data_IF_382042295857
#
_entry.id   IF_382042295857
#
_cell.length_a   1.000
_cell.length_b   1.000
_cell.length_c   1.000
_cell.angle_alpha   90.00
_cell.angle_beta   90.00
_cell.angle_gamma   90.00
#
_symmetry.space_group_name_H-M   'P 1'
#
loop_
_entity.id
_entity.type
_entity.pdbx_description
1 polymer ?
#
# COMPACT_ATOMS: atom_id res chain seq x y z
N UNK A 1 -24.59 5.20 17.20
CA UNK A 1 -23.55 6.05 17.06
C UNK A 1 -23.64 7.63 15.98
N UNK A 2 -23.19 8.26 16.70
CA UNK A 2 -23.99 9.69 15.85
C UNK A 2 -23.18 9.49 14.60
N UNK A 3 -23.58 9.53 13.13
CA UNK A 3 -22.53 10.25 12.37
C UNK A 3 -21.58 11.08 12.19
N UNK A 4 -20.46 10.92 12.17
CA UNK A 4 -19.64 12.24 12.89
C UNK A 4 -18.95 12.71 10.85
N UNK A 5 -19.42 13.04 9.97
CA UNK A 5 -18.91 13.50 8.82
C UNK A 5 -17.37 13.67 8.85
N UNK A 6 -17.23 14.97 9.60
CA UNK A 6 -15.70 15.44 9.81
C UNK A 6 -15.07 14.35 10.28
N UNK A 7 -15.37 13.48 11.31
CA UNK A 7 -13.93 12.55 11.78
C UNK A 7 -14.15 11.64 10.37
N UNK A 8 -14.84 10.94 10.34
CA UNK A 8 -14.93 10.12 8.45
C UNK A 8 -13.56 10.97 7.88
N UNK A 9 -13.86 11.86 6.96
CA UNK A 9 -12.86 13.23 6.37
C UNK A 9 -11.39 13.17 7.06
N UNK A 10 -11.50 12.75 8.11
CA UNK A 10 -10.16 12.90 9.04
C UNK A 10 -9.45 11.70 8.97
N UNK A 11 -10.39 10.63 8.85
CA UNK A 11 -9.63 8.99 9.32
C UNK A 11 -9.12 9.14 7.21
N UNK A 12 -9.83 9.28 6.84
CA UNK A 12 -10.16 8.98 5.25
C UNK A 12 -8.65 9.74 4.57
N UNK A 13 -8.50 11.23 5.07
CA UNK A 13 -7.30 11.90 4.69
C UNK A 13 -5.99 11.12 5.43
N UNK A 14 -6.05 10.66 6.90
CA UNK A 14 -5.01 10.04 7.45
C UNK A 14 -4.45 8.76 6.49
N UNK A 15 -5.41 7.59 6.43
CA UNK A 15 -5.35 6.66 5.42
C UNK A 15 -4.93 7.12 4.10
N UNK A 16 -5.41 8.53 2.96
CA UNK A 16 -4.86 8.41 2.09
C UNK A 16 -2.76 8.99 2.21
N UNK A 17 -2.59 9.82 3.03
CA UNK A 17 -1.13 10.17 3.91
C UNK A 17 -0.50 9.02 3.86
N UNK A 18 -0.78 7.81 4.32
CA UNK A 18 -0.52 6.67 4.86
C UNK A 18 -0.03 5.51 3.83
N UNK A 19 -1.10 5.95 3.42
CA UNK A 19 -1.25 4.93 2.17
C UNK A 19 0.13 5.47 0.84
N UNK A 20 -0.26 6.87 0.94
CA UNK A 20 0.90 7.40 -0.30
C UNK A 20 2.60 7.74 0.19
N UNK A 21 2.47 7.93 1.29
CA UNK A 21 3.68 7.04 2.21
C UNK A 21 4.16 5.89 1.94
N UNK A 22 3.36 4.79 2.17
CA UNK A 22 4.15 3.71 1.72
C UNK A 22 4.34 3.18 0.58
N UNK A 23 3.27 3.64 -0.75
CA UNK A 23 3.19 3.52 -2.05
C UNK A 23 4.63 4.32 -2.74
N UNK A 24 5.04 5.53 -2.55
CA UNK A 24 6.37 6.27 -2.94
C UNK A 24 7.51 5.56 -2.41
N UNK A 25 7.26 4.93 -1.28
CA UNK A 25 8.29 3.89 -0.64
C UNK A 25 9.13 2.59 -1.33
N UNK A 26 7.94 1.74 -2.25
CA UNK A 26 7.99 0.99 -3.00
C UNK A 26 8.75 1.00 -4.03
N UNK A 27 10.33 0.17 -4.22
CA UNK A 27 10.74 0.46 -5.52
C UNK A 27 11.19 -0.88 -6.26
N UNK A 28 10.24 -1.20 -7.43
CA UNK A 28 10.28 -2.63 -7.77
C UNK A 28 11.28 -2.98 -8.51
N UNK A 29 12.01 -1.74 -9.02
CA UNK A 29 13.30 -1.89 -10.12
C UNK A 29 14.56 -2.46 -8.70
N UNK A 30 13.94 -1.99 -7.68
CA UNK A 30 15.19 -1.92 -6.35
C UNK A 30 15.34 -3.91 -6.11
N UNK A 31 13.82 -4.36 -6.17
CA UNK A 31 13.55 -5.94 -5.61
C UNK A 31 13.50 -6.20 -6.40
N UNK A 32 13.66 -6.11 -8.46
CA UNK A 32 14.11 -6.92 -9.33
C UNK A 32 15.33 -7.26 -9.72
N UNK A 33 16.30 -6.06 -8.85
CA UNK A 33 17.93 -6.16 -8.95
C UNK A 33 17.91 -6.97 -8.18
N UNK A 34 17.66 -7.12 -7.19
CA UNK A 34 18.11 -8.17 -5.74
C UNK A 34 17.39 -9.69 -6.22
N UNK A 35 16.54 -10.20 -6.73
CA UNK A 35 15.93 -11.05 -7.46
C UNK A 35 16.43 -11.30 -8.51
N UNK A 36 17.61 -11.39 -9.36
CA UNK A 36 18.41 -11.44 -9.73
C UNK A 36 19.95 -11.61 -9.43
N UNK A 37 20.12 -11.23 -8.17
CA UNK A 37 21.47 -11.38 -7.64
C UNK A 37 21.31 -12.55 -6.72
N UNK A 38 20.05 -12.29 -6.65
CA UNK A 38 19.66 -14.28 -5.66
C UNK A 38 19.82 -15.08 -7.00
N UNK A 39 19.11 -14.94 -8.09
CA UNK A 39 19.08 -16.05 -8.95
C UNK A 39 20.73 -16.61 -9.48
N UNK A 40 21.22 -15.84 -9.43
CA UNK A 40 22.68 -15.70 -10.41
C UNK A 40 23.63 -15.98 -8.99
N UNK A 41 23.33 -15.94 -7.56
CA UNK A 41 24.31 -16.19 -6.65
C UNK A 41 24.12 -17.58 -5.47
N UNK A 42 22.65 -17.84 -5.57
CA UNK A 42 22.44 -19.03 -4.94
C UNK A 42 22.84 -20.44 -5.11
N UNK A 43 23.34 -20.93 -4.21
CA UNK A 43 24.30 -22.41 -4.82
C UNK A 43 22.97 -23.73 -5.01
N UNK A 44 22.07 -23.39 -5.60
CA UNK A 44 20.85 -24.50 -5.81
C UNK A 44 19.92 -23.05 -6.34
N UNK A 45 18.45 -23.90 -7.25
CA UNK A 45 17.22 -23.51 -7.45
C UNK A 45 16.33 -23.81 -6.46
N UNK A 46 16.12 -24.74 -5.50
CA UNK A 46 15.44 -24.36 -4.58
C UNK A 46 15.38 -22.66 -3.96
N UNK A 47 16.80 -23.24 -3.31
CA UNK A 47 17.63 -22.02 -2.10
C UNK A 47 16.87 -20.58 -3.07
N UNK A 48 17.00 -20.29 -4.40
CA UNK A 48 16.92 -19.13 -5.30
C UNK A 48 15.34 -18.82 -5.35
N UNK A 49 14.34 -20.17 -5.66
CA UNK A 49 13.35 -19.86 -5.42
C UNK A 49 12.57 -19.30 -4.18
N UNK A 50 12.86 -19.70 -3.30
CA UNK A 50 12.90 -19.62 -1.81
C UNK A 50 13.10 -18.26 -1.50
N UNK A 51 14.00 -17.84 -1.84
CA UNK A 51 14.36 -16.13 -1.38
C UNK A 51 13.84 -15.12 -2.15
N UNK A 52 13.36 -15.57 -3.69
CA UNK A 52 12.97 -14.75 -4.57
C UNK A 52 11.32 -14.64 -4.48
N UNK A 53 10.79 -16.09 -4.10
CA UNK A 53 9.42 -16.07 -3.69
C UNK A 53 9.15 -15.24 -2.18
N UNK A 54 9.91 -14.94 -0.68
CA UNK A 54 9.91 -14.29 0.20
C UNK A 54 10.37 -12.80 -0.48
N UNK A 55 10.75 -12.30 -1.33
CA UNK A 55 10.95 -11.23 -1.47
C UNK A 55 9.83 -10.83 -2.25
N UNK A 56 9.41 -11.09 -2.95
CA UNK A 56 8.27 -10.93 -3.81
C UNK A 56 6.69 -11.15 -3.37
N UNK A 57 6.76 -11.60 -1.42
CA UNK A 57 5.96 -11.78 -0.90
C UNK A 57 5.66 -10.14 -0.06
N UNK A 58 6.83 -9.68 0.28
CA UNK A 58 7.43 -8.58 0.81
C UNK A 58 6.76 -7.28 -0.42
N UNK A 59 7.24 -7.31 -1.24
CA UNK A 59 6.73 -6.67 -2.20
C UNK A 59 4.91 -6.77 -2.54
N UNK A 60 4.41 -7.53 -2.66
CA UNK A 60 3.20 -7.51 -3.28
C UNK A 60 2.36 -7.21 -1.96
N UNK A 61 3.00 -7.71 -0.57
CA UNK A 61 1.96 -7.71 0.74
C UNK A 61 2.09 -5.95 0.88
N UNK A 62 3.19 -5.02 0.84
CA UNK A 62 3.41 -3.92 1.14
C UNK A 62 2.52 -2.78 0.15
N UNK A 63 2.97 -3.73 -1.64
CA UNK A 63 1.96 -2.73 -2.34
C UNK A 63 0.60 -2.73 -2.13
N UNK A 64 -0.12 -4.26 -1.94
CA UNK A 64 -1.33 -4.26 -1.54
C UNK A 64 -2.05 -3.29 -0.67
N UNK A 65 -1.18 -3.35 0.68
CA UNK A 65 -1.60 -2.38 1.63
C UNK A 65 -1.37 -0.72 1.02
N UNK A 66 -0.65 -0.55 0.55
CA UNK A 66 -0.17 1.25 -0.26
C UNK A 66 -1.76 1.19 -0.80
N UNK A 67 -1.93 0.35 -1.77
CA UNK A 67 -2.78 0.66 -2.61
C UNK A 67 -4.50 0.44 -1.83
N UNK A 68 -4.75 -0.56 -1.08
CA UNK A 68 -5.81 -0.49 -0.26
C UNK A 68 -6.24 0.68 0.87
N UNK A 69 -4.70 0.90 1.67
CA UNK A 69 -5.46 2.27 1.88
C UNK A 69 -5.39 4.03 1.36
N UNK A 70 -5.04 3.81 0.03
CA UNK A 70 -4.93 4.79 -1.22
C UNK A 70 -6.65 4.68 -1.64
N UNK A 71 -6.94 3.54 -1.82
CA UNK A 71 -8.19 3.60 -2.41
C UNK A 71 -9.38 4.10 -1.41
N UNK A 72 -9.28 3.23 0.19
CA UNK A 72 -10.24 3.12 0.76
C UNK A 72 -10.17 4.82 1.53
N UNK A 73 -9.23 5.34 1.63
CA UNK A 73 -9.19 6.74 2.22
C UNK A 73 -9.66 7.79 0.93
N UNK A 74 -9.06 7.16 -0.08
CA UNK A 74 -10.02 8.05 -1.49
C UNK A 74 -11.53 8.09 -1.61
N UNK A 75 -12.05 6.80 -1.37
CA UNK A 75 -13.18 6.84 -1.45
C UNK A 75 -14.31 7.75 0.30
N UNK A 76 -13.67 7.36 1.06
CA UNK A 76 -14.26 8.00 2.35
C UNK A 76 -13.96 9.74 2.39
N UNK A 77 -12.95 9.82 1.80
CA UNK A 77 -12.61 11.41 2.01
C UNK A 77 -13.71 12.23 0.92
N UNK A 78 -14.05 11.73 -0.14
CA UNK A 78 -14.90 11.89 -1.46
C UNK A 78 -16.45 11.87 -0.88
N UNK A 79 -16.67 10.51 -0.05
CA UNK A 79 -18.37 10.52 0.31
C UNK A 79 -18.50 11.25 1.58
N UNK A 80 -17.33 11.36 2.51
CA UNK A 80 -17.16 12.52 3.55
C UNK A 80 -17.30 13.71 3.46
N UNK A 81 -16.54 14.31 2.66
CA UNK A 81 -16.56 15.94 2.03
C UNK A 81 -17.85 16.07 1.25
N UNK A 82 -18.79 14.85 0.61
CA UNK A 82 -20.19 15.28 -0.06
C UNK A 82 -21.08 15.57 0.90
N UNK A 83 -20.93 14.87 2.38
CA UNK A 83 -21.84 14.40 2.86
C UNK A 83 -21.84 16.04 4.14
N UNK A 84 -20.55 16.66 4.39
CA UNK A 84 -20.37 18.06 4.92
C UNK A 84 -21.13 19.07 3.89
N UNK A 85 -20.85 19.12 3.08
CA UNK A 85 -21.61 19.89 2.11
C UNK A 85 -22.61 19.94 2.03
N UNK A 86 -23.33 19.07 1.93
CA UNK A 86 -24.70 18.89 2.01
C UNK A 86 -25.54 18.82 3.37
N UNK A 87 -24.83 19.21 4.08
CA UNK A 87 -25.02 19.68 6.00
C UNK A 87 -24.93 20.85 6.02
N UNK A 88 -24.47 21.69 5.03
CA UNK A 88 -24.18 23.17 4.93
C UNK A 88 -25.65 23.45 4.36
#
# INVERSE_FOLDING_TARGET
MKKNPGLLLLVGIICLVAGAYFYFQIDGDAINKENLEIATSATSAEEAAKLIAANNQNEVGGTSLAMFLLGFGGVITIFSAIALVKKK
#
